data_IF_392204175950
#
_entry.id   IF_392204175950
#
_cell.length_a   1.000
_cell.length_b   1.000
_cell.length_c   1.000
_cell.angle_alpha   90.00
_cell.angle_beta   90.00
_cell.angle_gamma   90.00
#
_symmetry.space_group_name_H-M   'P 1'
#
loop_
_entity.id
_entity.type
_entity.pdbx_description
1 polymer ?
#
# COMPACT_ATOMS: atom_id res chain seq x y z
N UNK A 1 -62.04 -33.21 28.82
CA UNK A 1 -61.74 -32.83 27.91
C UNK A 1 -61.31 -31.54 27.77
N UNK A 2 -59.66 -31.56 26.62
CA UNK A 2 -59.77 -30.51 25.33
C UNK A 2 -59.69 -28.71 26.20
N UNK A 3 -58.90 -28.07 25.48
CA UNK A 3 -58.05 -27.92 24.48
C UNK A 3 -57.30 -26.56 24.92
N UNK A 4 -56.06 -26.82 25.49
CA UNK A 4 -54.73 -25.39 24.28
C UNK A 4 -54.54 -24.24 24.60
N UNK A 5 -54.16 -24.00 25.61
CA UNK A 5 -53.49 -22.40 25.72
C UNK A 5 -52.40 -22.34 24.34
N UNK A 6 -52.73 -21.09 23.79
CA UNK A 6 -51.80 -21.01 22.76
C UNK A 6 -50.94 -20.16 23.36
N UNK A 7 -49.59 -20.47 23.11
CA UNK A 7 -48.18 -20.52 23.97
C UNK A 7 -47.99 -19.30 22.17
N UNK A 8 -47.76 -18.47 22.90
CA UNK A 8 -47.21 -16.93 21.47
C UNK A 8 -45.52 -17.24 21.96
N UNK A 9 -44.98 -18.60 21.09
CA UNK A 9 -43.50 -17.51 21.65
C UNK A 9 -43.08 -16.38 21.11
N UNK A 10 -43.01 -15.36 21.53
CA UNK A 10 -42.42 -13.50 20.93
C UNK A 10 -40.71 -14.17 20.89
N UNK A 11 -40.39 -14.72 19.59
CA UNK A 11 -39.41 -14.80 18.94
C UNK A 11 -38.48 -13.38 19.03
N UNK A 12 -38.06 -12.76 20.16
CA UNK A 12 -37.10 -11.15 20.21
C UNK A 12 -35.85 -11.84 19.45
N UNK A 13 -35.86 -11.98 18.13
CA UNK A 13 -35.07 -11.54 17.65
C UNK A 13 -34.14 -10.45 17.79
N UNK A 14 -33.28 -9.84 19.13
CA UNK A 14 -32.50 -9.41 18.80
C UNK A 14 -32.00 -9.13 17.66
N UNK A 15 -32.29 -8.27 16.96
CA UNK A 15 -31.38 -7.71 15.65
C UNK A 15 -30.31 -7.18 16.22
N UNK A 16 -28.98 -7.86 16.49
CA UNK A 16 -27.84 -7.48 16.58
C UNK A 16 -27.67 -6.26 15.38
N UNK A 17 -27.73 -5.47 15.76
CA UNK A 17 -27.50 -4.14 14.93
C UNK A 17 -25.92 -3.64 15.08
N UNK A 18 -25.08 -5.08 14.84
CA UNK A 18 -23.96 -4.26 14.59
C UNK A 18 -24.61 -3.20 13.34
N UNK A 19 -23.99 -1.62 14.04
CA UNK A 19 -23.73 -0.59 13.17
C UNK A 19 -22.78 -0.47 12.66
N UNK A 20 -23.15 -0.87 11.81
CA UNK A 20 -22.33 -0.58 10.03
C UNK A 20 -21.82 0.84 10.30
N UNK A 21 -20.90 1.25 11.42
CA UNK A 21 -20.06 2.41 11.41
C UNK A 21 -19.97 2.27 9.86
N UNK A 22 -20.77 3.43 8.89
CA UNK A 22 -20.60 4.17 7.88
C UNK A 22 -19.42 4.32 7.26
N UNK A 23 -18.01 3.57 7.19
CA UNK A 23 -17.11 4.07 7.25
C UNK A 23 -17.01 5.40 5.77
N UNK A 24 -16.37 6.42 6.18
CA UNK A 24 -16.52 7.44 5.61
C UNK A 24 -16.13 7.34 3.86
N UNK A 25 -16.51 7.81 3.52
CA UNK A 25 -15.67 7.62 1.95
C UNK A 25 -14.10 7.81 1.95
N UNK A 26 -13.34 8.78 2.68
CA UNK A 26 -12.11 9.12 3.19
C UNK A 26 -11.55 7.81 3.74
N UNK A 27 -12.03 7.41 4.67
CA UNK A 27 -11.51 5.99 5.66
C UNK A 27 -11.38 4.70 4.07
N UNK A 28 -12.24 4.63 3.16
CA UNK A 28 -12.54 3.91 2.00
C UNK A 28 -11.52 4.62 1.29
N UNK A 29 -11.29 5.63 1.24
CA UNK A 29 -10.40 6.02 -0.34
C UNK A 29 -8.87 5.84 0.44
N UNK A 30 -8.64 5.88 2.04
CA UNK A 30 -7.30 5.84 2.34
C UNK A 30 -6.96 4.48 2.37
N UNK A 31 -7.83 3.19 2.80
CA UNK A 31 -7.74 1.89 3.00
C UNK A 31 -7.06 1.26 1.48
N UNK A 32 -7.95 2.44 0.62
CA UNK A 32 -7.84 1.67 -0.93
C UNK A 32 -5.92 2.34 -1.58
N UNK A 33 -5.76 3.22 -0.92
CA UNK A 33 -4.50 3.98 -1.50
C UNK A 33 -2.92 2.95 -0.58
N UNK A 34 -3.86 2.94 0.79
CA UNK A 34 -2.77 1.93 1.74
C UNK A 34 -2.62 0.60 0.90
N UNK A 35 -3.41 -0.11 0.70
CA UNK A 35 -3.77 -1.52 -0.35
C UNK A 35 -2.82 -1.29 -1.27
N UNK A 36 -3.11 -0.05 -2.65
CA UNK A 36 -2.31 0.04 -3.65
C UNK A 36 -1.09 0.24 -3.15
N UNK A 37 -0.67 0.85 -2.84
CA UNK A 37 1.05 1.03 -2.52
C UNK A 37 1.92 -0.19 -2.13
N UNK A 38 0.82 -0.64 -1.08
CA UNK A 38 1.72 -2.02 -0.79
C UNK A 38 1.77 -3.25 -1.60
N UNK A 39 1.07 -3.16 -2.37
CA UNK A 39 1.12 -4.07 -3.71
C UNK A 39 1.73 -3.75 -4.64
N UNK A 40 1.86 -2.48 -4.90
CA UNK A 40 2.79 -1.76 -6.10
C UNK A 40 4.63 -1.90 -5.51
N UNK A 41 4.75 -1.77 -3.88
CA UNK A 41 5.91 -2.33 -3.45
C UNK A 41 6.14 -3.72 -3.62
N UNK A 42 5.21 -4.57 -2.96
CA UNK A 42 5.28 -5.67 -3.61
C UNK A 42 5.69 -5.80 -4.84
N UNK A 43 5.37 -5.21 -5.53
CA UNK A 43 5.12 -5.52 -7.37
C UNK A 43 6.57 -5.33 -7.78
N UNK A 44 7.13 -4.33 -7.38
CA UNK A 44 8.56 -3.48 -6.82
C UNK A 44 9.86 -4.42 -6.75
N UNK A 45 9.42 -5.26 -5.47
CA UNK A 45 10.47 -6.28 -4.88
C UNK A 45 10.57 -7.13 -6.17
N UNK A 46 9.19 -7.74 -6.61
CA UNK A 46 9.04 -9.02 -7.58
C UNK A 46 10.25 -8.50 -8.65
N UNK A 47 10.14 -7.25 -9.59
CA UNK A 47 10.31 -6.59 -11.12
C UNK A 47 11.76 -6.51 -9.94
N UNK A 48 12.37 -6.13 -9.17
CA UNK A 48 13.77 -6.27 -8.65
C UNK A 48 14.72 -7.78 -9.02
N UNK A 49 13.80 -8.71 -7.96
CA UNK A 49 13.94 -10.12 -8.25
C UNK A 49 14.39 -10.66 -9.66
N UNK A 50 13.61 -10.12 -10.46
CA UNK A 50 13.60 -10.82 -11.87
C UNK A 50 14.68 -9.82 -12.94
N UNK A 51 14.55 -8.59 -12.84
CA UNK A 51 15.61 -7.61 -13.51
C UNK A 51 17.10 -8.25 -13.02
N UNK A 52 17.35 -8.21 -11.72
CA UNK A 52 18.49 -8.51 -11.08
C UNK A 52 19.23 -9.49 -11.66
N UNK A 53 18.45 -10.45 -12.35
CA UNK A 53 18.84 -11.38 -12.73
C UNK A 53 19.99 -11.26 -14.20
N UNK A 54 19.11 -10.06 -14.94
CA UNK A 54 19.39 -9.77 -16.45
C UNK A 54 19.88 -8.32 -16.53
N UNK A 55 20.06 -7.30 -15.52
CA UNK A 55 20.42 -6.47 -16.24
C UNK A 55 20.95 -5.52 -14.50
N UNK A 56 21.70 -4.78 -14.91
CA UNK A 56 22.82 -4.04 -13.53
C UNK A 56 21.31 -3.26 -12.75
N UNK A 57 21.78 -3.01 -11.90
CA UNK A 57 21.10 -2.51 -10.36
C UNK A 57 20.76 -0.92 -11.29
N UNK A 58 21.84 0.01 -11.36
CA UNK A 58 21.58 0.99 -11.95
C UNK A 58 19.99 1.45 -13.09
N UNK A 59 20.45 0.36 -13.99
CA UNK A 59 19.06 0.42 -15.19
C UNK A 59 17.58 -0.11 -14.15
N UNK A 60 17.91 -1.51 -13.98
CA UNK A 60 16.34 -1.78 -12.96
C UNK A 60 15.64 -0.94 -11.93
N UNK A 61 16.71 -0.12 -10.99
CA UNK A 61 16.03 1.17 -10.46
C UNK A 61 15.50 2.19 -11.47
N UNK A 62 16.31 3.03 -12.38
CA UNK A 62 15.80 4.06 -13.27
C UNK A 62 14.22 3.33 -13.77
N UNK A 63 14.03 2.72 -14.48
CA UNK A 63 13.27 1.46 -14.75
C UNK A 63 11.91 1.58 -13.89
N UNK A 64 12.27 1.87 -12.08
CA UNK A 64 11.33 1.43 -11.67
C UNK A 64 11.09 3.55 -10.56
N UNK A 65 11.70 4.32 -11.53
CA UNK A 65 11.33 5.35 -11.04
C UNK A 65 10.67 6.16 -12.50
N UNK A 66 11.02 5.50 -13.13
CA UNK A 66 10.24 5.97 -14.51
C UNK A 66 9.04 5.03 -14.89
N UNK A 67 8.30 4.27 -13.76
CA UNK A 67 7.63 3.48 -13.93
C UNK A 67 6.18 4.45 -13.16
N UNK A 68 5.80 5.68 -13.83
CA UNK A 68 4.64 6.31 -13.48
C UNK A 68 3.48 6.15 -13.32
N UNK A 69 3.18 4.58 -13.67
CA UNK A 69 1.54 4.50 -14.42
C UNK A 69 0.73 3.74 -13.15
N UNK A 70 1.52 3.37 -11.78
CA UNK A 70 0.31 3.22 -10.65
C UNK A 70 0.66 4.29 -9.53
N UNK A 71 2.48 4.60 -9.28
CA UNK A 71 2.27 5.36 -8.13
C UNK A 71 3.57 5.83 -8.71
N UNK A 72 3.74 7.09 -7.98
CA UNK A 72 4.80 8.25 -7.85
C UNK A 72 5.72 7.70 -7.19
N UNK A 73 6.97 7.31 -7.64
CA UNK A 73 7.96 6.47 -6.74
C UNK A 73 9.11 6.91 -7.01
N UNK A 74 9.86 7.65 -5.46
CA UNK A 74 10.97 8.44 -5.57
C UNK A 74 11.88 7.03 -5.56
N UNK A 75 13.37 8.03 -5.76
CA UNK A 75 14.49 6.82 -5.45
C UNK A 75 15.14 7.36 -4.27
N UNK A 76 15.17 7.56 -3.00
CA UNK A 76 15.66 8.08 -1.64
C UNK A 76 17.65 7.86 -1.93
N UNK A 77 17.63 6.84 -1.68
CA UNK A 77 18.87 6.06 -2.05
C UNK A 77 19.20 4.83 -2.20
N UNK A 78 20.35 4.56 -2.64
CA UNK A 78 20.79 2.66 -3.23
C UNK A 78 22.59 2.96 -2.90
N UNK A 79 22.72 2.01 -2.91
CA UNK A 79 24.40 1.39 -3.37
C UNK A 79 24.29 -0.27 -3.67
N UNK A 80 25.65 -0.51 -3.65
CA UNK A 80 25.80 -2.14 -3.96
C UNK A 80 27.36 -2.06 -3.49
N UNK A 81 27.83 -3.37 -3.18
CA UNK A 81 29.16 -3.46 -2.61
C UNK A 81 29.61 -4.60 -3.52
N UNK A 82 30.97 -4.80 -3.35
CA UNK A 82 31.98 -5.66 -3.61
C UNK A 82 31.22 -6.94 -3.32
N UNK A 83 30.45 -7.30 -2.74
CA UNK A 83 29.97 -8.48 -2.80
C UNK A 83 28.77 -8.64 -3.61
N UNK A 84 28.37 -7.87 -4.18
CA UNK A 84 26.94 -7.93 -5.28
C UNK A 84 25.44 -7.65 -4.06
N UNK A 85 26.14 -7.13 -2.89
CA UNK A 85 24.96 -7.25 -2.11
C UNK A 85 24.37 -5.67 -2.31
N UNK A 86 22.94 -5.41 -2.33
CA UNK A 86 22.26 -4.12 -2.90
C UNK A 86 21.53 -3.58 -1.66
N UNK A 87 21.30 -2.11 -1.41
CA UNK A 87 20.43 -1.65 -0.80
C UNK A 87 19.43 -0.70 -1.97
N UNK A 88 18.15 -0.09 -1.78
CA UNK A 88 17.45 0.62 -2.36
C UNK A 88 16.10 0.84 -1.57
N UNK A 89 16.59 2.49 -1.15
CA UNK A 89 15.71 3.38 -0.34
C UNK A 89 14.47 3.99 -1.42
N UNK A 90 13.22 3.40 -1.17
CA UNK A 90 12.25 3.98 -1.98
C UNK A 90 11.09 5.07 -1.22
N UNK A 91 10.88 6.38 -1.73
CA UNK A 91 8.92 6.77 -1.17
C UNK A 91 8.31 6.54 -2.07
N UNK A 92 7.29 5.46 -2.01
CA UNK A 92 5.83 5.58 -2.99
C UNK A 92 4.84 6.37 -2.34
N UNK A 93 4.31 6.99 -3.40
CA UNK A 93 2.83 7.36 -2.90
C UNK A 93 2.32 6.87 -4.06
N UNK A 94 0.88 5.94 -3.49
CA UNK A 94 -0.30 5.90 -4.26
C UNK A 94 -1.44 6.54 -3.99
N UNK A 95 -2.57 6.42 -4.72
CA UNK A 95 -3.73 7.25 -4.49
C UNK A 95 -4.61 6.51 -4.57
N UNK A 96 -5.90 6.55 -3.40
CA UNK A 96 -7.26 5.87 -3.64
C UNK A 96 -8.19 6.47 -3.78
N UNK A 97 -9.58 6.15 -4.14
CA UNK A 97 -10.91 6.96 -4.47
C UNK A 97 -11.35 6.15 -3.66
N UNK A 98 -12.95 6.87 -4.00
CA UNK A 98 -13.78 6.08 -2.87
C UNK A 98 -15.36 7.27 -2.64
N UNK A 99 -16.76 7.14 -3.20
CA UNK A 99 -17.20 7.67 -2.97
C UNK A 99 -18.11 7.94 -4.42
N UNK A 100 -19.35 8.65 -4.59
CA UNK A 100 -19.92 8.98 -5.63
C UNK A 100 -20.72 10.28 -5.74
N UNK A 101 -20.21 11.17 -6.90
CA UNK A 101 -21.44 12.55 -6.75
C UNK A 101 -20.59 13.66 -5.31
N UNK A 102 -21.74 13.66 -4.37
CA UNK A 102 -21.03 14.78 -3.27
C UNK A 102 -20.25 14.29 -2.60
N UNK A 103 -20.43 13.36 -2.25
CA UNK A 103 -18.90 12.68 -1.44
C UNK A 103 -17.76 12.20 -2.05
N UNK A 104 -17.58 11.89 -3.09
CA UNK A 104 -16.31 11.82 -3.32
C UNK A 104 -15.12 11.68 -3.15
N UNK A 105 -14.06 11.23 -2.51
CA UNK A 105 -13.35 11.57 -1.98
C UNK A 105 -11.72 10.77 -2.67
N UNK A 106 -10.92 11.90 -2.93
CA UNK A 106 -9.34 11.37 -3.27
C UNK A 106 -8.09 11.47 -2.42
N UNK A 107 -7.29 10.48 -2.30
CA UNK A 107 -6.57 10.85 -1.13
C UNK A 107 -5.47 9.97 -1.31
N UNK A 108 -3.86 10.89 -1.27
CA UNK A 108 -2.80 9.85 -1.16
C UNK A 108 -2.15 9.36 -0.13
N UNK A 109 -1.70 8.37 -0.16
CA UNK A 109 -0.65 7.97 0.66
C UNK A 109 0.64 8.04 0.45
N UNK A 110 1.66 7.88 1.25
CA UNK A 110 3.10 7.75 1.11
C UNK A 110 3.71 6.20 1.85
N UNK A 111 4.40 5.58 1.29
CA UNK A 111 5.20 4.50 1.66
C UNK A 111 6.38 4.33 1.61
N UNK A 112 7.50 4.43 2.56
CA UNK A 112 8.78 4.61 2.63
C UNK A 112 9.43 2.89 2.71
N UNK A 113 10.31 2.47 1.74
CA UNK A 113 10.50 0.91 2.07
C UNK A 113 11.95 0.94 1.50
N UNK A 114 12.86 0.29 2.31
CA UNK A 114 14.09 -0.39 2.18
C UNK A 114 13.82 -1.71 1.59
N UNK A 115 14.79 -1.63 0.53
CA UNK A 115 14.94 -3.07 -0.02
C UNK A 115 16.34 -3.51 0.20
N UNK A 116 16.70 -4.82 0.02
CA UNK A 116 18.09 -5.44 0.08
C UNK A 116 18.00 -6.45 -0.34
N UNK A 117 19.03 -7.34 -1.23
CA UNK A 117 19.41 -8.03 -1.73
C UNK A 117 20.61 -8.72 -2.07
N UNK A 118 20.80 -9.56 -2.93
CA UNK A 118 21.97 -10.08 -3.94
C UNK A 118 21.79 -9.89 -5.62
N UNK A 119 22.55 -9.59 -5.60
CA UNK A 119 22.52 -9.13 -7.41
C UNK A 119 23.29 -10.19 -8.12
N UNK A 120 22.70 -10.64 -9.42
CA UNK A 120 23.14 -12.08 -10.33
C UNK A 120 22.40 -13.48 -9.36
N UNK A 121 22.18 -13.48 -8.57
CA UNK A 121 22.05 -14.85 -7.61
C UNK A 121 19.91 -14.83 -7.12
N UNK A 122 19.62 -16.04 -7.64
CA UNK A 122 18.31 -16.07 -6.89
C UNK A 122 18.07 -16.44 -5.80
N UNK A 123 17.68 -15.24 -5.60
CA UNK A 123 18.09 -15.22 -3.72
C UNK A 123 16.63 -14.37 -3.57
N UNK A 124 16.09 -14.40 -2.07
CA UNK A 124 15.02 -13.13 -2.13
C UNK A 124 15.53 -12.18 -1.79
N UNK A 125 15.05 -11.27 -2.22
CA UNK A 125 14.59 -9.36 -1.99
C UNK A 125 13.99 -9.46 -0.58
N UNK A 126 14.58 -8.92 0.28
CA UNK A 126 14.11 -8.33 1.47
C UNK A 126 13.49 -7.19 1.27
N UNK A 127 12.32 -6.65 2.11
CA UNK A 127 11.80 -5.43 2.02
C UNK A 127 11.41 -5.06 3.46
N UNK A 128 11.47 -3.95 3.95
CA UNK A 128 11.05 -3.46 5.20
C UNK A 128 11.17 -2.18 5.10
N UNK A 129 10.10 -1.47 6.19
CA UNK A 129 9.78 0.05 6.43
C UNK A 129 10.89 0.52 6.87
N UNK A 130 10.77 1.91 5.87
CA UNK A 130 11.98 3.23 6.44
C UNK A 130 11.44 4.15 7.10
N UNK A 131 11.67 4.88 7.76
CA UNK A 131 11.36 5.83 8.26
C UNK A 131 11.07 7.26 6.74
N UNK A 132 10.11 7.50 6.23
CA UNK A 132 10.12 8.65 5.45
C UNK A 132 11.23 9.91 5.63
N UNK A 133 12.43 10.43 4.89
CA UNK A 133 13.05 11.33 5.38
C UNK A 133 11.84 12.79 5.55
N UNK A 134 12.68 13.85 6.06
CA UNK A 134 12.28 15.24 5.52
C UNK A 134 11.89 15.85 4.55
N UNK A 135 11.01 16.83 4.17
CA UNK A 135 11.30 17.35 2.91
C UNK A 135 10.40 16.33 1.65
N UNK A 136 9.82 15.45 1.69
CA UNK A 136 9.45 15.00 0.47
C UNK A 136 7.90 15.55 0.47
N UNK A 137 7.93 15.90 -0.82
CA UNK A 137 6.57 16.30 -1.13
C UNK A 137 5.56 16.19 -0.53
N UNK A 138 4.92 17.33 -0.20
CA UNK A 138 3.39 17.12 0.30
C UNK A 138 2.19 16.89 -0.58
N UNK A 139 2.16 17.40 -1.70
CA UNK A 139 1.78 17.12 -2.89
C UNK A 139 1.90 16.16 -4.38
N UNK A 140 1.52 15.07 -4.76
CA UNK A 140 2.15 14.87 -5.74
C UNK A 140 0.82 14.19 -6.81
N UNK A 141 1.19 14.99 -7.92
CA UNK A 141 0.49 15.14 -8.84
C UNK A 141 -0.75 15.44 -8.90
N UNK A 142 -1.25 16.82 -7.73
CA UNK A 142 -1.97 17.48 -7.48
C UNK A 142 -3.14 16.56 -5.83
N UNK A 143 -2.88 15.89 -5.73
CA UNK A 143 -3.37 14.71 -4.62
C UNK A 143 -2.73 15.30 -3.39
N UNK A 144 -2.87 15.66 -2.25
CA UNK A 144 -2.17 15.76 -1.09
C UNK A 144 -2.10 14.31 -0.47
N UNK A 145 -0.67 14.59 0.10
CA UNK A 145 -0.36 12.98 0.58
C UNK A 145 -0.74 13.19 2.10
N UNK A 146 -1.68 12.59 2.32
CA UNK A 146 -2.68 12.53 3.78
C UNK A 146 -1.88 12.21 5.29
N UNK A 147 -0.92 10.80 4.80
CA UNK A 147 -0.42 10.35 5.93
C UNK A 147 1.19 9.78 4.89
N UNK A 148 1.79 9.24 6.17
CA UNK A 148 3.15 8.11 5.92
C UNK A 148 2.45 6.77 6.57
N UNK A 149 2.66 5.85 5.41
CA UNK A 149 2.15 4.49 6.45
C UNK A 149 3.15 3.47 6.12
N UNK A 150 3.14 2.29 6.84
CA UNK A 150 3.81 1.30 7.03
C UNK A 150 3.33 -0.32 5.74
N UNK A 151 4.20 -0.94 5.73
CA UNK A 151 4.26 -2.32 5.02
C UNK A 151 2.83 -3.18 5.74
N UNK A 152 2.75 -3.04 7.01
CA UNK A 152 1.94 -3.92 7.93
C UNK A 152 0.80 -3.61 8.86
N UNK A 153 0.37 -2.14 8.22
CA UNK A 153 -0.84 -1.39 9.45
C UNK A 153 -1.61 -1.21 8.34
#
# INVERSE_FOLDING_TARGET
MKMRAVLVCVLVLAVTSCGDWAESSESRALSAAAAGVRKYAGEVRDKLRQDLQKKPLADTLKEIVGDETIASTTLLNSGSDSSSRFFADFAIVGSGEAGGGGDYKQVAVRLCVHYSGMVGISGQIDMADLKCPEGLPATVRGVDVKKNISLAS
#
